data_IF_441470266801
#
_entry.id   IF_441470266801
#
_cell.length_a   1.000
_cell.length_b   1.000
_cell.length_c   1.000
_cell.angle_alpha   90.00
_cell.angle_beta   90.00
_cell.angle_gamma   90.00
#
_symmetry.space_group_name_H-M   'P 1'
#
loop_
_entity.id
_entity.type
_entity.pdbx_description
1 polymer ?
#
# COMPACT_ATOMS: atom_id res chain seq x y z
N UNK A 1 11.65 17.90 -31.96
CA UNK A 1 10.18 17.15 -30.92
C UNK A 1 10.21 16.13 -30.57
N UNK A 2 9.38 15.93 -29.47
CA UNK A 2 9.56 14.59 -28.81
C UNK A 2 8.84 13.78 -29.35
N UNK A 3 9.37 12.43 -29.06
CA UNK A 3 8.77 10.95 -29.38
C UNK A 3 7.14 11.41 -29.53
N UNK A 4 6.63 11.51 -28.02
CA UNK A 4 4.92 12.02 -28.20
C UNK A 4 4.47 13.01 -29.07
N UNK A 5 5.14 13.87 -29.32
CA UNK A 5 4.73 14.96 -30.10
C UNK A 5 4.47 14.02 -31.67
N UNK A 6 5.53 13.50 -31.94
CA UNK A 6 5.50 12.69 -33.73
C UNK A 6 4.32 11.66 -33.09
N UNK A 7 4.51 10.91 -32.50
CA UNK A 7 2.88 9.94 -32.29
C UNK A 7 1.68 10.63 -32.33
N UNK A 8 1.66 11.61 -31.75
CA UNK A 8 0.54 12.47 -31.66
C UNK A 8 0.22 12.87 -33.16
N UNK A 9 1.08 13.06 -33.82
CA UNK A 9 1.06 14.04 -35.17
C UNK A 9 0.65 12.85 -36.35
N UNK A 10 1.35 11.48 -35.92
CA UNK A 10 1.41 10.35 -36.72
C UNK A 10 -0.22 9.78 -36.77
N UNK A 11 -1.35 9.59 -35.47
CA UNK A 11 -2.01 9.30 -35.70
C UNK A 11 -3.43 10.32 -36.24
N UNK A 12 -3.08 11.22 -36.09
CA UNK A 12 -3.96 12.42 -36.48
C UNK A 12 -3.58 12.49 -37.95
N UNK A 13 -2.57 12.10 -38.60
CA UNK A 13 -2.41 12.21 -40.28
C UNK A 13 -3.12 10.56 -40.77
N UNK A 14 -3.32 9.62 -40.04
CA UNK A 14 -3.87 8.36 -39.91
C UNK A 14 -5.67 8.89 -39.79
N UNK A 15 -6.19 9.80 -38.64
CA UNK A 15 -7.37 9.81 -38.58
C UNK A 15 -7.61 8.98 -37.65
N UNK A 16 -6.92 8.21 -36.68
CA UNK A 16 -7.20 7.38 -35.81
C UNK A 16 -7.50 8.13 -34.18
N UNK A 17 -8.06 7.55 -33.75
CA UNK A 17 -7.82 7.97 -31.93
C UNK A 17 -6.49 7.45 -31.68
N UNK A 18 -6.29 8.81 -30.48
CA UNK A 18 -4.91 8.94 -30.10
C UNK A 18 -5.65 8.10 -28.61
N UNK A 19 -4.31 6.46 -28.43
CA UNK A 19 -4.01 6.16 -26.80
C UNK A 19 -4.01 6.90 -25.96
N UNK A 20 -4.00 6.40 -24.67
CA UNK A 20 -4.23 7.21 -23.42
C UNK A 20 -3.95 5.89 -22.21
N UNK A 21 -2.72 5.68 -22.13
CA UNK A 21 -1.41 5.60 -21.72
C UNK A 21 -0.58 5.96 -23.55
N UNK A 22 -0.02 6.48 -23.80
CA UNK A 22 0.87 6.02 -24.66
C UNK A 22 2.14 5.64 -24.92
N UNK A 23 3.11 4.67 -24.60
CA UNK A 23 4.28 4.42 -25.01
C UNK A 23 4.94 5.36 -25.22
N UNK A 24 6.38 6.16 -25.03
CA UNK A 24 6.97 6.86 -25.57
C UNK A 24 8.85 5.93 -25.30
N UNK A 25 9.90 7.12 -25.99
CA UNK A 25 11.09 6.88 -25.35
C UNK A 25 11.63 7.85 -23.69
N UNK A 26 10.74 8.39 -23.38
CA UNK A 26 11.45 9.31 -22.43
C UNK A 26 9.93 8.62 -21.40
N UNK A 27 9.16 7.86 -21.30
CA UNK A 27 8.30 7.60 -20.33
C UNK A 27 7.03 6.87 -20.67
N UNK A 28 6.22 7.66 -20.58
CA UNK A 28 4.29 7.36 -21.27
C UNK A 28 3.83 8.83 -21.39
N UNK A 29 3.41 9.23 -22.48
CA UNK A 29 2.05 10.15 -23.09
C UNK A 29 0.61 9.57 -22.63
N UNK A 30 0.63 10.56 -22.15
CA UNK A 30 -1.05 10.96 -21.38
C UNK A 30 -1.80 12.23 -22.44
N UNK A 31 -3.00 11.81 -22.97
CA UNK A 31 -3.47 12.32 -24.27
C UNK A 31 -5.09 12.58 -23.60
N UNK A 32 -5.43 14.02 -23.41
CA UNK A 32 -6.91 14.21 -23.31
C UNK A 32 -7.06 14.58 -24.63
N UNK A 33 -8.67 14.55 -24.96
CA UNK A 33 -9.71 15.19 -25.98
C UNK A 33 -10.97 15.32 -25.78
N UNK A 34 -10.73 16.58 -25.94
CA UNK A 34 -12.03 17.46 -25.17
C UNK A 34 -11.88 19.16 -25.00
N UNK A 35 -13.22 20.15 -25.30
CA UNK A 35 -13.20 21.38 -25.33
C UNK A 35 -12.56 21.59 -23.92
N UNK A 36 -12.02 22.39 -23.96
CA UNK A 36 -10.92 23.11 -22.25
C UNK A 36 -9.94 24.24 -22.59
N UNK A 37 -10.35 25.19 -21.18
CA UNK A 37 -9.17 26.72 -21.34
C UNK A 37 -7.84 25.93 -21.21
N UNK A 38 -7.86 25.27 -20.43
CA UNK A 38 -6.02 24.44 -19.83
C UNK A 38 -6.56 22.45 -19.54
N UNK A 39 -5.48 22.09 -19.20
CA UNK A 39 -5.00 20.88 -19.20
C UNK A 39 -4.15 20.69 -18.45
N UNK A 40 -4.65 19.94 -16.90
CA UNK A 40 -3.25 19.67 -16.56
C UNK A 40 -3.44 17.89 -15.88
N UNK A 41 -2.34 17.45 -15.71
CA UNK A 41 -1.84 16.16 -14.99
C UNK A 41 -1.52 16.52 -13.64
N UNK A 42 -2.33 15.54 -12.85
CA UNK A 42 -2.33 15.25 -11.00
C UNK A 42 -1.68 13.89 -10.82
N UNK A 43 -0.62 13.90 -10.82
CA UNK A 43 -0.16 12.65 -10.50
C UNK A 43 -0.03 12.49 -9.02
N UNK A 44 -0.26 11.42 -8.94
CA UNK A 44 -1.34 11.51 -7.44
C UNK A 44 0.35 11.16 -5.73
N UNK A 45 1.10 11.18 -6.74
CA UNK A 45 2.10 10.65 -5.86
C UNK A 45 3.13 12.04 -5.27
N UNK A 46 3.42 11.77 -4.05
CA UNK A 46 3.59 13.10 -3.20
C UNK A 46 4.98 13.11 -3.95
N UNK A 47 6.03 12.17 -3.94
CA UNK A 47 7.43 12.94 -4.74
C UNK A 47 7.72 12.48 -5.80
N UNK A 48 6.94 12.66 -6.55
CA UNK A 48 6.93 12.74 -8.66
C UNK A 48 7.05 14.60 -8.24
N UNK A 49 7.50 14.81 -9.58
CA UNK A 49 8.16 16.01 -10.04
C UNK A 49 6.85 16.58 -10.67
N UNK A 50 6.09 18.17 -10.09
CA UNK A 50 5.51 18.98 -11.02
C UNK A 50 5.65 18.91 -12.13
N UNK A 51 4.76 18.59 -13.11
CA UNK A 51 4.29 18.25 -14.27
C UNK A 51 3.40 20.10 -14.78
N UNK A 52 4.44 20.41 -15.69
CA UNK A 52 3.81 21.89 -16.28
C UNK A 52 2.00 20.89 -17.77
N UNK A 53 1.49 22.44 -17.31
CA UNK A 53 0.19 21.94 -18.42
C UNK A 53 0.06 21.50 -19.37
N UNK A 54 -0.97 20.31 -19.65
CA UNK A 54 -0.87 19.54 -20.94
C UNK A 54 -0.81 20.47 -21.90
N UNK A 55 0.23 20.35 -23.43
CA UNK A 55 0.13 20.96 -24.60
C UNK A 55 -0.80 20.47 -25.28
N UNK A 56 -1.64 21.89 -26.09
CA UNK A 56 -2.42 21.42 -26.72
C UNK A 56 -2.00 21.51 -28.52
N UNK A 57 -2.57 20.66 -29.45
CA UNK A 57 -2.38 20.27 -30.33
C UNK A 57 -2.92 21.92 -31.46
N UNK A 58 -2.29 22.61 -32.34
CA UNK A 58 -2.68 24.01 -32.91
C UNK A 58 -4.21 22.92 -33.77
N UNK A 59 -4.85 24.20 -33.12
CA UNK A 59 -6.52 24.05 -34.31
C UNK A 59 -7.15 22.97 -34.07
N UNK A 60 -6.76 22.09 -32.38
CA UNK A 60 -7.66 20.79 -32.32
C UNK A 60 -7.94 20.82 -30.84
N UNK A 61 -8.68 20.19 -30.05
CA UNK A 61 -9.34 20.29 -28.78
C UNK A 61 -8.45 19.10 -28.22
N UNK A 62 -7.28 18.73 -28.50
CA UNK A 62 -6.57 17.40 -28.19
C UNK A 62 -5.49 18.39 -27.28
N UNK A 63 -5.38 17.39 -25.89
CA UNK A 63 -4.01 17.94 -25.58
C UNK A 63 -3.10 16.88 -24.38
N UNK A 64 -1.67 17.40 -24.62
CA UNK A 64 -0.97 16.10 -24.61
C UNK A 64 0.30 16.11 -23.72
N UNK A 65 0.77 15.45 -22.96
CA UNK A 65 1.83 15.61 -21.85
C UNK A 65 2.50 14.35 -21.57
N UNK A 66 3.79 14.28 -22.19
CA UNK A 66 4.91 13.47 -21.27
C UNK A 66 5.48 13.16 -19.79
N UNK A 67 4.92 11.57 -19.43
CA UNK A 67 5.32 12.08 -18.09
C UNK A 67 6.97 10.73 -18.07
N UNK A 68 7.81 11.47 -17.03
CA UNK A 68 9.42 10.69 -17.49
C UNK A 68 8.82 9.41 -16.01
N UNK A 69 8.18 8.26 -16.65
CA UNK A 69 8.05 7.54 -15.72
C UNK A 69 9.57 6.81 -15.94
N UNK A 70 9.99 5.28 -14.72
CA UNK A 70 11.36 4.30 -15.30
C UNK A 70 10.56 3.44 -16.08
N UNK A 71 10.95 2.65 -16.78
CA UNK A 71 10.50 1.46 -17.05
C UNK A 71 9.77 0.46 -16.58
N UNK A 72 10.25 0.22 -14.77
CA UNK A 72 9.36 -0.01 -13.91
C UNK A 72 8.21 0.55 -13.14
N UNK A 73 7.96 1.84 -13.65
CA UNK A 73 7.59 2.72 -12.55
C UNK A 73 5.76 2.68 -12.93
N UNK A 74 4.88 2.71 -11.93
CA UNK A 74 3.33 2.88 -11.78
C UNK A 74 3.45 4.22 -11.03
N UNK A 75 2.46 4.98 -11.81
CA UNK A 75 2.06 6.07 -11.56
C UNK A 75 0.11 6.14 -11.35
N UNK A 76 -0.18 6.71 -10.46
CA UNK A 76 -1.87 6.94 -10.32
C UNK A 76 -2.20 8.75 -11.01
N UNK A 77 -2.72 8.98 -11.46
CA UNK A 77 -3.24 10.28 -11.91
C UNK A 77 -4.72 10.18 -12.06
N UNK A 78 -5.00 11.78 -11.95
CA UNK A 78 -6.48 12.50 -12.96
C UNK A 78 -5.64 13.55 -13.47
N UNK A 79 -6.92 13.79 -14.62
CA UNK A 79 -6.71 14.76 -15.55
C UNK A 79 -7.23 16.06 -14.59
N UNK A 80 -6.90 17.58 -14.65
CA UNK A 80 -7.70 18.70 -14.34
C UNK A 80 -7.78 19.30 -15.22
N UNK A 81 -9.52 19.15 -15.94
CA UNK A 81 -9.97 19.92 -16.98
C UNK A 81 -10.48 21.33 -16.56
N UNK A 82 -10.04 22.10 -16.90
CA UNK A 82 -10.43 23.87 -16.65
C UNK A 82 -11.02 24.16 -17.67
N UNK A 83 -12.40 24.11 -17.44
CA UNK A 83 -13.47 25.04 -17.98
C UNK A 83 -14.20 25.65 -17.54
N UNK A 84 -14.72 26.90 -18.16
CA UNK A 84 -15.50 28.34 -17.82
C UNK A 84 -14.93 28.22 -16.19
N UNK A 85 -13.54 29.03 -16.59
CA UNK A 85 -12.84 28.93 -14.95
C UNK A 85 -13.15 28.01 -13.54
N UNK A 86 -13.30 27.03 -13.94
CA UNK A 86 -13.70 25.49 -13.21
C UNK A 86 -12.70 24.35 -12.75
N UNK A 87 -12.43 24.19 -12.44
CA UNK A 87 -11.37 23.18 -12.34
C UNK A 87 -12.34 21.65 -11.98
N UNK A 88 -12.20 21.16 -13.05
CA UNK A 88 -13.09 19.37 -12.85
C UNK A 88 -11.89 18.15 -12.70
N UNK A 89 -11.47 17.69 -11.94
CA UNK A 89 -10.60 16.28 -11.24
C UNK A 89 -11.73 15.21 -12.05
N UNK A 90 -11.02 14.16 -13.32
CA UNK A 90 -11.19 13.60 -13.93
C UNK A 90 -10.46 12.44 -13.87
N UNK A 91 -10.79 10.89 -14.19
CA UNK A 91 -10.18 9.82 -14.42
C UNK A 91 -9.76 10.06 -15.79
N UNK A 92 -8.54 9.56 -16.65
CA UNK A 92 -8.45 9.84 -17.98
C UNK A 92 -9.56 8.69 -18.96
N UNK A 93 -10.84 9.90 -19.71
CA UNK A 93 -11.86 9.03 -20.06
C UNK A 93 -11.10 7.59 -21.08
N UNK A 94 -9.98 8.02 -21.95
CA UNK A 94 -9.09 7.33 -22.81
C UNK A 94 -8.86 5.90 -22.00
N UNK A 95 -8.21 6.09 -20.96
CA UNK A 95 -7.63 4.89 -20.09
C UNK A 95 -8.34 4.21 -19.18
N UNK A 96 -8.75 2.60 -19.65
CA UNK A 96 -9.10 1.51 -19.56
C UNK A 96 -8.82 1.27 -18.18
N UNK A 97 -7.73 1.38 -17.63
CA UNK A 97 -7.04 0.40 -16.32
C UNK A 97 -7.45 1.79 -15.32
N UNK A 98 -7.87 1.27 -14.60
CA UNK A 98 -8.28 2.12 -13.12
C UNK A 98 -7.66 1.30 -11.89
N UNK A 99 -6.90 2.57 -10.99
CA UNK A 99 -6.72 1.96 -9.77
C UNK A 99 -8.00 2.27 -8.95
N UNK A 100 -8.45 1.73 -7.71
CA UNK A 100 -9.29 1.83 -6.92
C UNK A 100 -8.81 1.81 -5.87
N UNK A 101 -9.34 2.71 -4.66
CA UNK A 101 -8.86 2.60 -3.19
C UNK A 101 -10.30 3.59 -2.76
N UNK A 102 -10.17 3.65 -1.30
CA UNK A 102 -11.21 4.29 -0.45
C UNK A 102 -11.54 5.55 -1.17
N UNK A 103 -10.84 6.32 -1.46
CA UNK A 103 -11.32 7.84 -2.22
C UNK A 103 -11.92 7.95 -3.34
N UNK A 104 -11.80 6.42 -3.72
CA UNK A 104 -12.58 6.24 -5.60
C UNK A 104 -11.45 5.70 -6.44
N UNK A 105 -12.02 6.32 -7.61
CA UNK A 105 -11.07 5.57 -8.93
C UNK A 105 -10.14 6.47 -9.49
N UNK A 106 -8.88 6.12 -9.74
CA UNK A 106 -7.92 6.78 -10.17
C UNK A 106 -7.10 6.19 -11.38
N UNK A 107 -6.75 6.80 -12.71
CA UNK A 107 -6.44 6.19 -13.81
C UNK A 107 -4.78 6.35 -13.41
N UNK A 108 -4.37 5.04 -14.11
CA UNK A 108 -3.40 4.29 -14.25
C UNK A 108 -2.27 4.60 -15.28
N UNK A 109 -0.93 5.15 -15.16
CA UNK A 109 0.09 4.91 -16.14
C UNK A 109 1.68 4.32 -15.61
N UNK A 110 2.02 3.19 -16.57
CA UNK A 110 2.95 2.37 -16.23
C UNK A 110 4.25 2.73 -17.03
N UNK A 111 5.46 1.83 -16.70
CA UNK A 111 7.09 2.34 -17.43
C UNK A 111 6.43 0.93 -18.27
N UNK A 112 7.37 0.45 -19.52
CA UNK A 112 7.44 -0.19 -20.47
C UNK A 112 7.49 -1.72 -19.82
N UNK A 113 8.35 -1.84 -18.69
CA UNK A 113 8.79 -3.05 -17.71
C UNK A 113 7.83 -3.38 -16.83
N UNK A 114 6.91 -2.52 -16.65
CA UNK A 114 5.35 -2.57 -15.50
C UNK A 114 4.83 -3.65 -15.82
N UNK A 115 4.49 -4.85 -15.23
CA UNK A 115 4.08 -5.95 -15.00
C UNK A 115 3.60 -6.34 -13.78
N UNK A 116 2.28 -6.74 -13.10
CA UNK A 116 1.39 -7.32 -11.75
C UNK A 116 2.12 -8.19 -11.62
N UNK A 117 2.47 -8.68 -10.72
CA UNK A 117 3.34 -10.11 -9.60
C UNK A 117 2.92 -11.02 -10.58
N UNK A 118 3.74 -11.95 -10.59
CA UNK A 118 3.76 -13.42 -10.95
C UNK A 118 2.21 -14.09 -10.00
N UNK A 119 2.19 -14.07 -9.26
CA UNK A 119 1.26 -14.59 -8.38
C UNK A 119 -0.43 -14.02 -8.76
N UNK A 120 -0.25 -12.55 -8.71
CA UNK A 120 -1.61 -11.49 -9.21
C UNK A 120 -1.82 -12.25 -10.43
N UNK A 121 -1.11 -12.34 -11.66
CA UNK A 121 -1.56 -12.60 -12.97
C UNK A 121 -1.81 -14.18 -12.93
N UNK A 122 -1.62 -15.08 -12.14
CA UNK A 122 -1.02 -16.03 -12.02
C UNK A 122 -3.12 -16.54 -11.47
N UNK A 123 -3.26 -15.95 -10.09
CA UNK A 123 -4.67 -16.29 -9.55
C UNK A 123 -5.93 -15.39 -10.62
N UNK A 124 -5.32 -14.63 -10.98
CA UNK A 124 -6.30 -13.84 -12.19
C UNK A 124 -6.76 -14.68 -13.01
N UNK A 125 -5.26 -15.17 -13.77
CA UNK A 125 -6.09 -16.21 -15.46
C UNK A 125 -6.42 -17.61 -14.29
N UNK A 126 -6.40 -18.27 -13.72
CA UNK A 126 -6.87 -19.75 -13.08
C UNK A 126 -8.48 -19.01 -12.72
N UNK A 127 -9.25 -17.79 -12.84
CA UNK A 127 -10.30 -17.49 -11.91
C UNK A 127 -10.46 -18.10 -10.91
N UNK A 128 -11.71 -17.75 -10.20
CA UNK A 128 -11.73 -18.63 -8.98
C UNK A 128 -12.56 -17.89 -7.92
N UNK A 129 -12.48 -18.47 -6.73
CA UNK A 129 -13.72 -18.01 -5.34
C UNK A 129 -12.67 -16.92 -4.82
N UNK A 130 -13.16 -16.25 -4.41
CA UNK A 130 -12.62 -14.97 -3.45
C UNK A 130 -12.45 -15.83 -1.64
N UNK A 131 -11.47 -16.12 -1.54
CA UNK A 131 -11.79 -16.69 -0.22
C UNK A 131 -13.18 -16.05 0.83
N UNK A 132 -13.66 -16.86 1.38
CA UNK A 132 -14.28 -16.25 2.42
C UNK A 132 -13.48 -15.85 3.97
N UNK A 133 -14.30 -14.94 4.44
CA UNK A 133 -14.11 -14.52 5.72
C UNK A 133 -15.23 -15.18 6.86
N UNK A 134 -14.57 -15.27 8.22
CA UNK A 134 -15.87 -15.67 8.84
C UNK A 134 -15.96 -14.29 10.02
N UNK A 135 -17.27 -13.90 10.13
CA UNK A 135 -17.40 -12.76 11.46
C UNK A 135 -16.47 -12.93 12.70
N UNK A 136 -15.67 -12.16 13.24
CA UNK A 136 -15.07 -12.33 14.37
C UNK A 136 -15.05 -11.14 15.39
N UNK A 137 -16.42 -11.05 15.84
CA UNK A 137 -16.37 -10.00 17.24
C UNK A 137 -16.35 -9.86 18.58
N UNK A 138 -15.27 -8.78 18.69
CA UNK A 138 -14.72 -8.48 20.30
C UNK A 138 -15.47 -7.17 19.98
N UNK A 139 -15.95 -7.55 21.55
CA UNK A 139 -16.13 -6.55 22.62
C UNK A 139 -15.20 -5.67 22.92
N UNK A 140 -15.04 -4.56 23.14
CA UNK A 140 -13.54 -4.05 23.37
C UNK A 140 -14.23 -3.09 24.57
N UNK A 141 -13.65 -3.11 25.66
CA UNK A 141 -13.44 -2.78 26.94
C UNK A 141 -12.79 -1.72 26.71
N UNK A 142 -11.21 -1.47 26.23
CA UNK A 142 -11.01 -0.46 25.97
C UNK A 142 -11.65 0.73 25.32
N UNK A 143 -12.51 0.64 23.68
CA UNK A 143 -13.17 1.46 22.89
C UNK A 143 -14.76 1.46 23.60
N UNK A 144 -15.18 0.61 24.85
CA UNK A 144 -16.64 0.78 25.21
C UNK A 144 -17.57 0.26 23.73
N UNK A 145 -17.33 -0.46 23.17
CA UNK A 145 -17.90 -1.05 21.95
C UNK A 145 -17.83 -2.61 21.41
N UNK A 146 -18.58 -2.75 20.51
CA UNK A 146 -18.03 -4.28 19.42
C UNK A 146 -17.10 -3.61 18.47
N UNK A 147 -16.09 -4.67 18.56
CA UNK A 147 -14.91 -3.82 17.32
C UNK A 147 -15.16 -5.27 16.26
N UNK A 148 -15.70 -5.14 15.08
CA UNK A 148 -16.10 -5.72 13.99
C UNK A 148 -15.04 -6.44 12.91
N UNK A 149 -13.83 -7.10 13.88
CA UNK A 149 -13.17 -7.90 12.69
C UNK A 149 -13.53 -9.16 12.15
N UNK A 150 -12.98 -9.32 11.42
CA UNK A 150 -13.21 -10.81 10.39
C UNK A 150 -11.74 -11.82 10.50
N UNK A 151 -12.49 -12.85 10.61
CA UNK A 151 -11.01 -13.81 10.40
C UNK A 151 -10.91 -14.84 8.85
N UNK A 152 -9.79 -15.05 8.39
CA UNK A 152 -9.79 -15.78 7.13
C UNK A 152 -9.08 -16.97 8.17
N UNK A 153 -9.26 -18.36 7.15
CA UNK A 153 -8.31 -19.49 7.65
C UNK A 153 -8.05 -19.89 6.11
N UNK A 154 -6.74 -20.20 6.44
CA UNK A 154 -6.10 -20.90 4.96
C UNK A 154 -6.92 -21.89 4.25
N UNK A 155 -6.27 -22.63 2.82
CA UNK A 155 -6.97 -23.81 2.61
C UNK A 155 -5.78 -25.06 3.55
N UNK A 156 -6.81 -25.94 4.10
CA UNK A 156 -6.92 -26.74 5.01
C UNK A 156 -6.58 -26.86 6.09
N UNK A 157 -7.17 -25.67 6.55
CA UNK A 157 -6.92 -25.38 8.34
C UNK A 157 -7.62 -26.23 8.89
N UNK A 158 -6.72 -26.67 9.79
CA UNK A 158 -6.94 -28.00 11.15
C UNK A 158 -6.95 -27.26 12.54
N UNK A 159 -8.05 -26.84 13.27
CA UNK A 159 -8.26 -26.42 14.63
C UNK A 159 -7.33 -27.56 15.32
N UNK A 160 -7.06 -28.58 14.81
CA UNK A 160 -6.11 -29.57 16.23
C UNK A 160 -4.37 -28.99 15.99
N UNK A 161 -4.42 -28.18 15.07
CA UNK A 161 -2.78 -28.09 14.53
C UNK A 161 -2.73 -26.35 15.06
N UNK A 162 -0.73 -26.05 15.09
CA UNK A 162 -1.18 -24.65 16.04
C UNK A 162 -0.75 -24.04 14.10
N UNK A 163 -0.76 -22.93 14.04
CA UNK A 163 -0.87 -21.88 12.99
C UNK A 163 0.03 -20.24 13.11
N UNK A 164 0.31 -20.03 12.57
CA UNK A 164 0.83 -18.73 12.31
C UNK A 164 -0.67 -17.93 12.14
N UNK A 165 -0.01 -16.49 13.29
CA UNK A 165 -1.47 -15.35 13.03
C UNK A 165 -1.01 -14.64 12.51
N UNK A 166 -1.74 -13.56 11.59
CA UNK A 166 -1.31 -12.63 10.58
C UNK A 166 -2.23 -11.91 11.47
N UNK A 167 -2.10 -10.59 12.12
CA UNK A 167 -2.94 -9.49 12.46
C UNK A 167 -2.84 -8.31 11.33
N UNK A 168 -4.05 -8.32 10.12
CA UNK A 168 -4.05 -7.53 9.45
C UNK A 168 -4.69 -6.12 9.46
N UNK A 169 -4.07 -4.69 9.61
CA UNK A 169 -4.49 -3.27 9.69
C UNK A 169 -5.17 -3.32 8.50
N UNK A 170 -5.83 -2.39 8.57
CA UNK A 170 -6.95 -2.02 7.59
C UNK A 170 -7.25 -3.38 6.47
N UNK A 171 -8.10 -4.15 6.92
CA UNK A 171 -7.99 -5.82 6.42
C UNK A 171 -9.28 -5.49 5.71
N UNK A 172 -10.11 -4.51 5.82
CA UNK A 172 -10.71 -4.92 4.61
C UNK A 172 -10.19 -4.21 3.22
N UNK A 173 -9.34 -3.06 3.50
CA UNK A 173 -9.04 -2.48 2.29
C UNK A 173 -8.03 -3.15 1.47
N UNK A 174 -6.90 -4.40 2.66
CA UNK A 174 -6.21 -4.72 2.04
C UNK A 174 -7.12 -6.53 1.29
N UNK A 175 -8.01 -6.68 1.44
CA UNK A 175 -9.03 -7.59 0.59
C UNK A 175 -9.67 -6.99 -0.27
N UNK A 176 -9.86 -5.81 -0.59
CA UNK A 176 -10.57 -4.95 -1.92
C UNK A 176 -9.69 -4.66 -1.95
N UNK A 177 -8.43 -3.57 -2.03
CA UNK A 177 -7.68 -3.23 -3.27
C UNK A 177 -6.00 -3.99 -3.65
N UNK A 178 -5.51 -4.84 -2.56
CA UNK A 178 -4.59 -5.62 -2.48
C UNK A 178 -4.86 -7.26 -3.02
N UNK A 179 -6.10 -7.72 -3.00
CA UNK A 179 -6.44 -9.44 -3.20
C UNK A 179 -5.31 -10.11 -2.29
N UNK A 180 -5.71 -9.47 -0.99
CA UNK A 180 -4.71 -10.45 0.32
C UNK A 180 -5.11 -11.39 0.52
N UNK A 181 -6.37 -12.23 0.36
CA UNK A 181 -6.60 -13.50 0.53
C UNK A 181 -6.83 -14.18 -0.44
N UNK A 182 -6.66 -14.06 -1.79
CA UNK A 182 -6.34 -14.64 -2.75
C UNK A 182 -5.03 -14.84 -3.02
N UNK A 183 -4.18 -14.12 -2.42
CA UNK A 183 -2.46 -14.46 -2.30
C UNK A 183 -2.24 -15.05 -0.92
N UNK A 184 -2.93 -14.55 -0.07
CA UNK A 184 -2.96 -15.77 1.10
C UNK A 184 -3.14 -17.34 0.56
N UNK A 185 -4.02 -17.29 0.04
CA UNK A 185 -4.47 -18.64 -0.61
C UNK A 185 -3.17 -19.58 -1.31
N UNK A 186 -3.11 -18.54 -2.56
CA UNK A 186 -2.10 -19.14 -3.57
C UNK A 186 -0.61 -19.04 -2.46
N UNK A 187 -0.26 -18.26 -1.82
CA UNK A 187 1.02 -18.36 -1.55
C UNK A 187 0.97 -19.70 -0.55
N UNK A 188 0.18 -19.84 0.16
CA UNK A 188 -0.42 -21.28 1.28
C UNK A 188 -0.01 -22.59 0.16
N UNK A 189 -1.29 -22.72 -0.84
CA UNK A 189 -0.85 -23.66 -1.48
C UNK A 189 0.31 -24.15 -2.29
N UNK A 190 0.98 -23.16 -2.73
CA UNK A 190 2.54 -22.91 -3.10
C UNK A 190 3.63 -23.47 -2.35
N UNK A 191 3.36 -23.70 -1.11
CA UNK A 191 4.63 -23.66 -0.10
C UNK A 191 5.09 -22.06 0.13
N UNK A 192 5.07 -21.25 -0.61
CA UNK A 192 5.87 -19.94 -0.57
C UNK A 192 5.49 -19.57 0.46
N UNK A 193 4.61 -19.65 1.75
CA UNK A 193 4.47 -19.31 3.24
C UNK A 193 3.92 -20.35 3.50
N UNK A 194 4.41 -20.38 5.11
CA UNK A 194 3.79 -21.68 5.83
C UNK A 194 2.04 -21.25 6.02
N UNK A 195 1.12 -22.05 6.31
CA UNK A 195 -0.45 -21.70 7.00
C UNK A 195 -0.63 -21.02 8.18
N UNK A 196 -1.39 -19.97 7.57
CA UNK A 196 -1.56 -18.62 8.60
C UNK A 196 -2.86 -18.19 9.08
N UNK A 197 -3.57 -18.28 9.47
CA UNK A 197 -4.93 -17.53 9.99
C UNK A 197 -4.81 -15.99 10.30
N UNK A 198 -5.53 -15.25 9.28
CA UNK A 198 -5.51 -14.10 9.51
C UNK A 198 -6.31 -13.13 10.12
N UNK A 199 -6.30 -12.11 10.80
CA UNK A 199 -7.51 -11.45 11.68
C UNK A 199 -7.32 -10.00 10.92
N UNK A 200 -8.18 -9.43 10.25
CA UNK A 200 -9.09 -8.09 9.42
C UNK A 200 -9.46 -7.43 10.52
N UNK A 201 -8.33 -6.84 10.86
CA UNK A 201 -9.04 -6.00 12.09
C UNK A 201 -9.28 -4.42 10.86
N UNK A 202 -10.19 -3.52 11.40
CA UNK A 202 -11.40 -3.06 11.16
C UNK A 202 -10.85 -1.75 12.39
N UNK A 203 -10.80 -0.59 12.11
CA UNK A 203 -10.58 0.97 13.11
C UNK A 203 -11.76 1.36 12.41
N UNK A 204 -12.82 2.22 13.86
CA UNK A 204 -13.68 3.11 13.94
C UNK A 204 -13.46 4.34 12.97
N UNK A 205 -12.29 4.71 14.24
CA UNK A 205 -11.10 5.80 13.93
C UNK A 205 -9.89 5.55 13.43
N UNK A 206 -9.72 5.17 11.91
CA UNK A 206 -8.23 5.21 11.50
C UNK A 206 -7.11 5.93 11.78
N UNK A 207 -6.90 7.20 11.83
CA UNK A 207 -6.73 8.30 12.16
C UNK A 207 -6.32 8.60 13.55
N UNK A 208 -6.88 8.23 14.91
CA UNK A 208 -7.01 8.61 15.79
C UNK A 208 -6.02 6.79 16.33
N UNK A 209 -6.70 5.89 15.95
CA UNK A 209 -6.71 4.69 16.22
C UNK A 209 -4.88 3.82 16.40
N UNK A 210 -4.78 4.25 14.77
CA UNK A 210 -3.43 4.21 14.29
C UNK A 210 -2.14 4.75 14.68
N UNK A 211 -2.38 5.96 15.53
CA UNK A 211 -0.89 6.77 15.97
C UNK A 211 -1.01 7.10 16.93
N UNK A 212 0.13 5.97 17.53
CA UNK A 212 0.38 4.87 18.56
C UNK A 212 -0.58 5.19 19.49
N UNK A 213 -1.82 5.17 19.04
CA UNK A 213 -2.91 4.87 20.35
C UNK A 213 -2.74 3.82 21.42
N UNK A 214 -2.49 4.54 22.80
CA UNK A 214 -2.41 3.13 23.73
C UNK A 214 -3.69 2.61 23.75
N UNK A 215 -5.05 3.19 23.62
CA UNK A 215 -6.32 2.04 23.35
C UNK A 215 -6.28 0.89 22.24
N UNK A 216 -6.30 1.63 21.58
CA UNK A 216 -5.90 0.46 20.19
C UNK A 216 -4.46 -0.33 20.15
N UNK A 217 -3.60 -0.40 20.96
CA UNK A 217 -2.54 -1.41 21.21
C UNK A 217 -3.34 -2.22 22.23
N UNK A 218 -3.78 -1.86 23.41
CA UNK A 218 -4.61 -2.44 24.28
C UNK A 218 -5.69 -3.06 23.97
N UNK A 219 -6.39 -3.00 22.76
CA UNK A 219 -7.22 -3.67 22.01
C UNK A 219 -6.88 -4.70 21.66
N UNK A 220 -5.40 -4.84 20.76
CA UNK A 220 -5.14 -5.74 19.74
C UNK A 220 -4.22 -6.77 20.88
N UNK A 221 -3.70 -6.18 21.56
CA UNK A 221 -2.88 -7.02 22.22
C UNK A 221 -3.39 -7.83 23.57
N UNK A 222 -4.08 -7.07 24.17
CA UNK A 222 -5.13 -7.68 25.39
C UNK A 222 -6.06 -8.04 25.07
N UNK A 223 -7.17 -7.68 24.11
CA UNK A 223 -8.33 -8.06 23.52
C UNK A 223 -8.49 -9.17 22.72
N UNK A 224 -8.03 -9.00 21.51
CA UNK A 224 -8.17 -9.59 20.18
C UNK A 224 -6.89 -11.08 20.35
N UNK A 225 -5.52 -11.05 20.54
CA UNK A 225 -5.05 -11.60 20.67
C UNK A 225 -5.48 -12.82 21.86
N UNK A 226 -5.53 -12.75 22.96
CA UNK A 226 -6.20 -13.51 23.61
C UNK A 226 -7.40 -14.47 22.93
N UNK A 227 -8.83 -13.33 22.32
CA UNK A 227 -9.96 -13.90 21.95
C UNK A 227 -9.16 -15.29 20.82
N UNK A 228 -8.15 -14.65 19.92
CA UNK A 228 -7.70 -15.76 18.84
C UNK A 228 -7.16 -17.00 19.56
N UNK A 229 -6.17 -16.86 20.79
CA UNK A 229 -5.28 -18.16 21.33
C UNK A 229 -6.49 -18.52 22.20
N UNK A 230 -7.80 -18.24 22.51
CA UNK A 230 -8.53 -19.13 23.63
C UNK A 230 -9.20 -20.08 22.46
N UNK A 231 -9.35 -19.71 20.90
CA UNK A 231 -10.31 -20.99 19.98
C UNK A 231 -9.00 -21.63 19.32
N UNK A 232 -7.85 -21.14 18.64
CA UNK A 232 -6.52 -21.51 18.05
C UNK A 232 -5.54 -21.61 18.83
N UNK A 233 -5.13 -22.66 18.44
CA UNK A 233 -3.34 -22.66 18.48
C UNK A 233 -2.29 -21.94 17.68
N UNK A 234 -1.90 -20.88 18.76
CA UNK A 234 -0.65 -19.70 17.95
C UNK A 234 0.57 -20.12 18.12
N UNK A 235 0.87 -20.28 16.72
CA UNK A 235 2.79 -20.48 17.16
C UNK A 235 3.58 -19.47 16.77
N UNK A 236 2.98 -18.76 15.74
CA UNK A 236 4.23 -17.22 16.30
C UNK A 236 2.42 -16.18 15.20
N UNK A 237 2.85 -14.87 16.16
CA UNK A 237 2.69 -13.36 15.66
C UNK A 237 3.07 -12.52 14.83
N UNK A 238 2.63 -12.20 13.38
CA UNK A 238 3.14 -11.24 12.84
C UNK A 238 1.78 -10.34 12.66
N UNK A 239 2.10 -8.86 12.35
CA UNK A 239 1.85 -7.80 12.39
C UNK A 239 1.84 -7.41 10.88
N UNK A 240 0.46 -6.99 10.18
CA UNK A 240 0.89 -6.33 8.64
C UNK A 240 -0.13 -4.76 8.63
N UNK A 241 0.30 -4.03 8.38
CA UNK A 241 -0.26 -2.84 7.92
C UNK A 241 0.87 -1.77 7.39
N UNK A 242 -0.77 -1.18 6.34
CA UNK A 242 0.37 0.19 5.50
C UNK A 242 0.23 1.52 6.07
N UNK A 243 1.44 2.51 5.49
CA UNK A 243 0.98 3.96 6.25
C UNK A 243 0.77 3.86 7.93
N UNK A 244 -0.45 4.65 8.46
CA UNK A 244 -0.70 4.39 9.56
C UNK A 244 -1.13 2.72 10.48
N UNK A 245 -1.21 1.97 9.47
CA UNK A 245 -1.44 0.60 9.86
C UNK A 245 0.08 -0.16 10.25
N UNK A 246 0.73 0.32 9.72
CA UNK A 246 2.29 -0.04 9.92
C UNK A 246 2.78 0.56 11.27
N UNK A 247 2.75 1.96 11.23
CA UNK A 247 2.76 2.55 12.96
C UNK A 247 1.97 1.75 14.09
N UNK A 248 1.03 1.39 13.87
CA UNK A 248 -0.08 0.76 14.73
C UNK A 248 0.95 -0.87 14.58
N UNK A 249 1.44 -1.17 13.77
CA UNK A 249 1.31 -2.71 14.21
C UNK A 249 3.26 -2.87 15.04
N UNK A 250 3.73 -1.64 14.98
CA UNK A 250 5.15 -1.59 15.06
C UNK A 250 5.41 -0.90 16.78
N UNK A 251 3.92 -0.29 17.44
CA UNK A 251 3.88 0.63 18.32
C UNK A 251 3.46 -0.97 18.82
N UNK A 252 2.06 -1.13 18.47
CA UNK A 252 1.85 -2.58 19.23
C UNK A 252 2.76 -3.56 19.80
N UNK A 253 3.64 -4.01 18.74
CA UNK A 253 5.18 -4.78 19.13
C UNK A 253 6.02 -3.93 20.28
N UNK A 254 6.65 -3.16 20.16
CA UNK A 254 7.32 -2.54 21.04
C UNK A 254 6.59 -1.79 22.27
N UNK A 255 5.92 -1.74 22.83
CA UNK A 255 4.95 -0.96 23.84
C UNK A 255 4.42 -2.26 24.68
N UNK A 256 4.23 -3.59 23.41
CA UNK A 256 4.00 -4.74 24.21
C UNK A 256 4.74 -5.92 24.02
N UNK A 257 5.85 -5.94 24.35
CA UNK A 257 7.54 -7.16 24.06
C UNK A 257 6.69 -8.15 24.34
N UNK A 258 6.84 -9.49 22.84
CA UNK A 258 6.65 -10.77 23.17
C UNK A 258 5.45 -11.08 23.05
N UNK A 259 4.59 -9.87 22.01
CA UNK A 259 3.22 -10.18 21.80
C UNK A 259 2.85 -10.53 20.41
N UNK A 260 3.64 -9.62 19.48
CA UNK A 260 3.72 -9.76 18.47
C UNK A 260 5.38 -10.20 17.72
N UNK A 261 5.94 -10.92 17.05
CA UNK A 261 7.12 -11.73 16.78
C UNK A 261 7.90 -11.03 15.26
N UNK A 262 6.71 -10.59 14.46
CA UNK A 262 7.48 -10.16 13.10
C UNK A 262 5.88 -9.01 12.64
N UNK A 263 6.83 -7.59 12.31
CA UNK A 263 5.97 -6.17 11.97
C UNK A 263 6.75 -6.49 10.10
N UNK A 264 5.46 -6.17 9.87
CA UNK A 264 5.30 -6.09 7.91
C UNK A 264 4.94 -4.59 7.78
N UNK A 265 5.26 -3.63 7.43
CA UNK A 265 5.16 -2.19 6.90
C UNK A 265 5.20 -1.50 5.79
N UNK A 266 4.30 -1.41 5.03
CA UNK A 266 4.54 -1.11 3.77
C UNK A 266 4.38 0.30 3.71
N UNK A 267 4.92 1.39 3.27
CA UNK A 267 5.11 2.92 3.28
C UNK A 267 5.00 2.89 4.58
N UNK A 268 5.25 2.72 5.96
CA UNK A 268 5.18 2.95 7.19
C UNK A 268 5.26 4.43 7.33
N UNK A 269 4.42 5.25 8.03
CA UNK A 269 4.14 6.74 8.49
C UNK A 269 5.13 6.73 9.48
N UNK A 270 6.98 6.46 9.41
CA UNK A 270 7.82 6.49 10.33
C UNK A 270 8.41 8.04 10.05
N UNK A 271 7.33 8.93 10.20
CA UNK A 271 8.02 10.34 9.86
C UNK A 271 8.78 10.38 11.46
N UNK A 272 9.95 10.94 11.02
CA UNK A 272 11.00 11.25 11.77
C UNK A 272 11.34 12.90 11.48
N UNK A 273 11.77 13.71 13.02
CA UNK A 273 11.72 15.47 12.23
C UNK A 273 12.66 15.71 11.94
N UNK A 274 13.97 14.96 11.03
CA UNK A 274 14.75 14.61 10.22
C UNK A 274 14.31 14.54 8.77
N UNK A 275 13.31 14.84 8.64
CA UNK A 275 13.05 14.39 7.52
C UNK A 275 11.73 14.87 6.84
N UNK A 276 11.39 16.06 5.62
CA UNK A 276 10.50 16.11 4.84
C UNK A 276 9.82 16.91 4.96
N UNK A 277 8.81 18.03 3.86
CA UNK A 277 7.92 18.70 3.86
C UNK A 277 6.31 18.36 4.94
N UNK A 278 6.45 17.00 5.04
CA UNK A 278 5.52 16.31 6.03
C UNK A 278 5.49 17.04 7.88
N UNK A 279 5.33 17.87 8.10
CA UNK A 279 5.34 18.64 9.50
C UNK A 279 4.25 18.80 9.88
N UNK A 280 4.08 18.39 10.67
CA UNK A 280 3.27 18.76 12.05
C UNK A 280 1.36 18.95 11.90
N UNK A 281 0.45 17.82 11.24
CA UNK A 281 -0.60 18.21 11.15
C UNK A 281 -1.19 16.97 12.83
N UNK A 282 -2.44 17.11 13.25
CA UNK A 282 -3.08 16.41 14.64
C UNK A 282 -3.15 14.97 14.14
N UNK A 283 -2.64 14.42 12.76
CA UNK A 283 -2.28 12.89 12.54
C UNK A 283 -1.19 12.59 12.90
N UNK A 284 -0.48 13.19 12.49
CA UNK A 284 1.36 12.78 12.31
C UNK A 284 2.02 13.17 13.56
N UNK A 285 1.39 14.35 14.52
CA UNK A 285 2.21 14.67 16.02
C UNK A 285 2.35 13.51 16.87
N UNK A 286 1.09 12.80 16.84
CA UNK A 286 1.56 11.52 17.72
C UNK A 286 2.67 10.85 17.35
N UNK A 287 2.12 10.40 16.00
CA UNK A 287 3.19 9.31 15.30
C UNK A 287 4.93 9.85 15.73
N UNK A 288 5.03 11.27 15.53
CA UNK A 288 6.12 11.90 15.63
C UNK A 288 7.10 11.77 16.80
N UNK A 289 6.18 12.01 17.30
CA UNK A 289 6.50 11.65 18.94
C UNK A 289 6.52 10.04 19.60
N UNK A 290 5.94 9.04 19.06
CA UNK A 290 6.16 7.65 18.80
C UNK A 290 7.86 7.45 18.44
N UNK A 291 8.06 7.84 17.29
CA UNK A 291 9.46 8.02 16.05
C UNK A 291 10.20 8.15 17.27
N UNK A 292 10.25 9.57 17.68
CA UNK A 292 11.10 9.94 18.44
C UNK A 292 11.39 9.48 20.26
N UNK A 293 10.23 8.49 20.71
CA UNK A 293 10.75 7.82 21.94
C UNK A 293 11.27 6.34 21.14
N UNK A 294 11.18 5.70 20.19
CA UNK A 294 11.69 5.20 19.67
C UNK A 294 12.78 4.86 19.46
N UNK A 295 13.48 5.65 19.06
CA UNK A 295 14.95 6.20 18.58
C UNK A 295 15.55 6.23 19.64
N UNK A 296 15.00 7.07 20.65
CA UNK A 296 15.71 7.19 21.91
C UNK A 296 15.95 6.10 23.01
N UNK A 297 14.90 5.73 22.74
CA UNK A 297 14.44 4.38 24.19
C UNK A 297 15.44 3.00 24.03
N UNK A 298 15.08 2.72 22.53
CA UNK A 298 15.42 2.06 21.81
C UNK A 298 14.76 0.79 22.49
N UNK A 299 13.28 0.41 22.96
CA UNK A 299 12.78 -0.81 23.47
C UNK A 299 13.41 -2.10 23.01
N UNK A 300 12.60 -3.24 23.74
CA UNK A 300 13.06 -4.45 22.44
C UNK A 300 12.16 -4.67 21.31
N UNK A 301 12.86 -4.93 20.64
CA UNK A 301 12.05 -4.53 18.91
C UNK A 301 11.45 -6.44 18.63
N UNK A 302 10.49 -6.55 17.95
CA UNK A 302 9.95 -7.56 17.28
C UNK A 302 11.17 -8.30 16.62
N UNK A 303 11.22 -9.69 16.49
CA UNK A 303 12.49 -10.98 15.92
C UNK A 303 12.58 -10.33 14.77
N UNK A 304 11.81 -9.81 13.79
CA UNK A 304 11.68 -10.16 12.25
C UNK A 304 10.65 -8.37 12.23
N UNK A 305 12.06 -7.68 11.20
CA UNK A 305 11.01 -6.46 10.35
C UNK A 305 11.06 -6.70 9.17
N UNK A 306 9.86 -6.91 8.76
CA UNK A 306 9.96 -6.72 6.71
C UNK A 306 9.54 -5.23 6.64
N UNK A 307 10.38 -4.40 5.81
CA UNK A 307 9.78 -2.62 5.78
C UNK A 307 9.39 -3.05 3.77
N UNK A 308 8.69 -2.17 3.45
CA UNK A 308 8.53 -1.94 1.77
C UNK A 308 8.19 -0.29 1.86
N UNK A 309 8.87 0.27 0.71
CA UNK A 309 8.22 1.95 0.69
C UNK A 309 8.24 2.28 -1.04
N UNK A 310 7.43 2.87 -1.51
CA UNK A 310 7.46 3.21 -2.68
C UNK A 310 8.89 4.43 -3.03
N UNK A 311 9.64 4.49 -4.17
CA UNK A 311 10.30 5.45 -4.49
C UNK A 311 9.77 6.75 -4.49
N UNK A 312 8.30 6.91 -5.72
CA UNK A 312 7.75 8.17 -5.51
C UNK A 312 6.90 8.73 -4.11
N UNK A 313 7.01 7.97 -3.01
CA UNK A 313 6.51 7.62 -1.91
C UNK A 313 6.69 9.14 -0.99
N UNK A 314 5.74 9.61 -0.73
CA UNK A 314 5.99 10.94 0.45
C UNK A 314 7.19 10.29 1.89
N UNK A 315 7.20 9.58 1.92
CA UNK A 315 7.65 8.72 3.23
C UNK A 315 8.87 7.98 2.72
N UNK A 316 9.68 7.91 1.81
CA UNK A 316 10.39 6.71 1.57
C UNK A 316 11.63 7.22 2.19
N UNK A 317 12.37 8.83 2.34
CA UNK A 317 13.31 8.92 3.02
C UNK A 317 13.20 9.01 4.33
N UNK A 318 12.11 9.01 5.03
CA UNK A 318 11.52 9.09 6.65
C UNK A 318 11.98 7.46 6.91
N UNK A 319 11.80 6.51 5.58
CA UNK A 319 11.66 4.98 5.92
C UNK A 319 13.73 4.76 6.05
N UNK A 320 13.73 5.06 4.69
CA UNK A 320 15.29 4.88 4.51
C UNK A 320 16.12 5.27 6.00
N UNK A 321 15.84 6.82 6.30
CA UNK A 321 16.49 6.70 7.69
C UNK A 321 16.27 6.37 8.95
N UNK A 322 14.98 5.67 8.67
CA UNK A 322 14.32 4.57 10.02
C UNK A 322 15.25 3.29 9.71
N UNK A 323 15.42 2.78 8.07
CA UNK A 323 16.20 1.64 7.98
C UNK A 323 17.67 1.18 8.43
N UNK A 324 17.97 3.08 8.23
CA UNK A 324 19.45 2.89 7.97
C UNK A 324 20.36 2.63 9.62
N UNK A 325 19.06 3.79 11.29
CA UNK A 325 18.73 3.42 12.19
C UNK A 325 18.58 1.92 12.73
N UNK A 326 17.46 0.70 12.15
CA UNK A 326 17.37 -0.58 12.72
C UNK A 326 18.49 -1.41 12.41
N UNK A 327 19.24 -0.94 10.49
CA UNK A 327 20.58 -1.95 10.90
C UNK A 327 21.73 -1.76 11.43
N UNK A 328 21.63 -0.88 12.63
CA UNK A 328 22.02 -0.76 13.99
C UNK A 328 22.14 -1.90 15.07
N UNK A 329 21.05 -2.28 14.99
CA UNK A 329 20.13 -2.78 15.91
C UNK A 329 19.82 -4.81 15.80
N UNK A 330 20.13 -5.24 16.65
CA UNK A 330 20.07 -6.39 16.53
C UNK A 330 18.93 -7.14 16.14
N UNK A 331 18.12 -6.77 15.20
CA UNK A 331 16.90 -7.18 14.69
C UNK A 331 16.87 -8.05 13.09
N UNK A 332 16.11 -8.99 12.64
CA UNK A 332 16.23 -9.45 11.06
C UNK A 332 15.55 -8.80 10.64
N UNK A 333 16.24 -7.79 9.96
CA UNK A 333 15.57 -6.55 8.71
C UNK A 333 15.45 -6.69 6.95
N UNK A 334 14.47 -6.95 6.91
CA UNK A 334 14.53 -6.41 4.96
C UNK A 334 13.62 -5.39 5.05
N UNK A 335 14.30 -4.55 4.05
CA UNK A 335 13.88 -3.31 3.09
C UNK A 335 13.95 -3.63 1.92
N UNK A 336 12.63 -3.10 1.36
CA UNK A 336 12.51 -3.13 -0.05
C UNK A 336 11.67 -1.89 -0.73
N UNK A 337 12.40 -1.67 -2.25
CA UNK A 337 12.10 -0.10 -2.97
C UNK A 337 11.37 -0.66 -3.75
N UNK A 338 10.14 -0.21 -4.67
CA UNK A 338 9.83 -0.32 -5.58
C UNK A 338 9.44 1.33 -6.04
N UNK A 339 9.28 1.82 -8.12
CA UNK A 339 9.42 2.92 -8.32
C UNK A 339 8.08 2.90 -8.68
N UNK A 340 6.74 3.12 -7.19
CA UNK A 340 5.52 3.61 -7.31
C UNK A 340 5.61 4.55 -6.15
N UNK A 341 4.11 4.81 -5.66
CA UNK A 341 4.07 5.60 -4.52
C UNK A 341 3.37 4.67 -3.50
N UNK A 342 2.33 6.04 -3.18
CA UNK A 342 1.68 5.62 -1.85
C UNK A 342 0.22 5.11 -2.15
N UNK A 343 0.33 3.56 -2.60
CA UNK A 343 -0.94 3.45 -2.88
C UNK A 343 -1.43 1.37 -3.16
N UNK A 344 -2.58 1.01 -3.18
CA UNK A 344 -2.46 0.06 -2.45
C UNK A 344 -2.02 -0.66 -3.80
N UNK A 345 -2.01 -0.59 -4.72
CA UNK A 345 -0.98 -1.89 -6.20
C UNK A 345 0.49 -1.49 -5.88
N UNK A 346 0.86 -0.70 -5.32
CA UNK A 346 2.37 -0.90 -4.63
C UNK A 346 2.85 -2.18 -3.25
N UNK A 347 1.66 -1.97 -2.56
CA UNK A 347 1.78 -2.71 -1.47
C UNK A 347 1.07 -4.26 -1.83
N UNK A 348 0.00 -4.44 -2.80
CA UNK A 348 -0.08 -5.67 -3.32
C UNK A 348 1.20 -5.95 -3.89
N UNK A 349 1.92 -5.29 -4.56
CA UNK A 349 3.15 -5.54 -5.54
C UNK A 349 4.39 -6.49 -4.63
N UNK A 350 4.36 -6.02 -3.41
CA UNK A 350 5.05 -6.38 -2.39
C UNK A 350 4.86 -7.02 -1.80
N UNK A 351 3.69 -8.00 -1.55
CA UNK A 351 2.77 -8.80 -0.78
C UNK A 351 3.84 -10.45 -0.69
N UNK A 352 3.77 -10.79 -1.65
CA UNK A 352 4.93 -12.12 -2.43
C UNK A 352 6.47 -11.68 -1.43
N UNK A 353 7.21 -10.66 -1.89
CA UNK A 353 8.24 -10.04 -1.12
C UNK A 353 8.13 -9.81 0.30
N UNK A 354 7.16 -9.40 0.72
CA UNK A 354 6.86 -8.75 2.51
C UNK A 354 6.82 -10.07 3.30
N UNK A 355 5.67 -10.97 2.77
CA UNK A 355 5.25 -11.45 3.44
C UNK A 355 5.77 -13.05 3.49
N UNK A 356 6.58 -13.32 2.31
CA UNK A 356 7.23 -14.77 2.35
C UNK A 356 8.81 -14.06 2.80
N UNK A 357 8.97 -13.06 2.87
CA UNK A 357 10.15 -13.03 3.81
C UNK A 357 10.01 -13.11 5.49
N UNK A 358 8.56 -12.59 5.74
CA UNK A 358 7.95 -12.22 7.27
C UNK A 358 7.97 -13.45 7.82
N UNK A 359 6.91 -14.16 7.03
CA UNK A 359 6.67 -15.50 7.60
C UNK A 359 7.49 -17.29 7.06
N UNK A 360 9.08 -16.63 6.46
CA UNK A 360 9.55 -17.59 6.19
C UNK A 360 10.08 -18.74 7.41
N UNK A 361 10.15 -19.76 7.50
CA UNK A 361 10.76 -20.57 8.39
C UNK A 361 11.92 -19.97 8.97
N UNK A 362 12.45 -19.76 10.09
CA UNK A 362 13.58 -19.46 10.50
C UNK A 362 14.54 -20.77 10.18
N UNK A 363 15.64 -20.98 9.37
CA UNK A 363 16.44 -22.17 9.32
C UNK A 363 16.82 -22.53 11.09
N UNK A 364 16.96 -24.16 11.16
CA UNK A 364 17.08 -24.61 12.77
C UNK A 364 18.81 -24.61 13.33
#
# INVERSE_FOLDING_TARGET
MSTLAIEVRRHLERGERIPSPLRTDGGVGIVYSGVADRVELRILEDRFPEMPPMRKVRGRDIWYQEVPISPTGRIEYKLGVVAERRLHLITDPRNPDHALNPFGANSVATGSEYAPPAWFRAVHAAGGHHPATRAFPIHSSVFGDTRRHRVYFPPGFDPGHTHDLLLVHDGGDYVAYADLLRFLDHAISSGEIPPAIAVLLEPADRLAEYADDPEHTAHLVDEVLPAVRRRFGVRRVAALGVSLGGVASLAAAVRRPGTIDVVVAQSGSFVTALGGRFRRGPVLGPVTRFMHWLLREQPPLPGRLALSCGTYDGLVEDTRAFVDHLATLPVDLRYAESDAGHHWHCWRDHLASDLGHALAETPR
#
